data_IF_593709073178
#
_entry.id   IF_593709073178
#
_cell.length_a   1.000
_cell.length_b   1.000
_cell.length_c   1.000
_cell.angle_alpha   90.00
_cell.angle_beta   90.00
_cell.angle_gamma   90.00
#
_symmetry.space_group_name_H-M   'P 1'
#
loop_
_entity.id
_entity.type
_entity.pdbx_description
1 polymer ?
#
# COMPACT_ATOMS: atom_id res chain seq x y z
N UNK A 1 -7.22 -4.18 4.27
CA UNK A 1 -8.18 -4.02 3.37
C UNK A 1 -7.25 -3.74 1.96
N UNK A 2 -8.19 -3.88 0.58
CA UNK A 2 -7.07 -4.07 -0.96
C UNK A 2 -7.50 -3.12 -1.11
N UNK A 3 -6.62 -2.07 -1.61
CA UNK A 3 -6.57 -0.31 -1.80
C UNK A 3 -5.37 -0.27 -3.22
N UNK A 4 -6.41 0.49 -4.50
CA UNK A 4 -5.21 1.30 -4.91
C UNK A 4 -3.74 1.77 -4.69
N UNK A 5 -2.81 1.74 -5.26
CA UNK A 5 -1.45 2.37 -4.78
C UNK A 5 -1.64 3.71 -4.39
N UNK A 6 -2.38 4.61 -4.85
CA UNK A 6 -2.86 6.18 -5.27
C UNK A 6 -3.64 6.23 -3.83
N UNK A 7 -5.39 5.64 -3.82
CA UNK A 7 -5.76 5.30 -2.45
C UNK A 7 -4.97 4.70 -0.88
N UNK A 8 -4.01 4.14 -1.16
CA UNK A 8 -3.28 3.92 -0.29
C UNK A 8 -2.74 4.98 0.27
N UNK A 9 -2.13 5.93 -0.41
CA UNK A 9 -1.06 7.00 -0.35
C UNK A 9 -2.18 7.59 0.17
N UNK A 10 -3.62 8.26 -0.03
CA UNK A 10 -4.59 8.85 0.43
C UNK A 10 -4.35 8.65 1.73
N UNK A 11 -4.76 7.29 1.72
CA UNK A 11 -4.99 6.66 3.36
C UNK A 11 -3.86 6.83 4.25
N UNK A 12 -3.01 6.32 4.12
CA UNK A 12 -1.87 6.17 5.20
C UNK A 12 -0.72 7.58 4.79
N UNK A 13 -1.01 8.34 3.97
CA UNK A 13 -0.49 9.86 4.46
C UNK A 13 1.02 9.71 3.81
N UNK A 14 1.36 8.64 2.60
CA UNK A 14 2.56 8.42 2.23
C UNK A 14 2.14 8.60 0.52
N UNK A 15 3.71 8.74 0.13
CA UNK A 15 4.36 9.00 -1.25
C UNK A 15 3.64 8.00 -1.52
N UNK A 16 2.91 7.90 -2.93
CA UNK A 16 3.26 6.64 -3.61
C UNK A 16 4.37 5.82 -3.90
N UNK A 17 5.78 6.33 -4.32
CA UNK A 17 7.10 5.91 -3.86
C UNK A 17 7.65 5.07 -2.55
N UNK A 18 7.11 5.14 -1.74
CA UNK A 18 7.01 4.88 -0.30
C UNK A 18 6.89 3.30 -0.47
N UNK A 19 5.36 3.64 -1.50
CA UNK A 19 4.36 2.14 -1.00
C UNK A 19 5.04 1.21 -1.86
N UNK A 20 5.35 1.62 -3.09
CA UNK A 20 6.50 0.89 -3.90
C UNK A 20 7.10 0.18 -3.52
N UNK A 21 8.53 1.17 -2.96
CA UNK A 21 9.38 0.67 -2.07
C UNK A 21 9.13 -0.41 -0.77
N UNK A 22 7.60 -0.04 -0.31
CA UNK A 22 7.85 -1.03 1.06
C UNK A 22 6.92 -2.71 0.27
N UNK A 23 6.53 -2.18 -0.97
CA UNK A 23 6.02 -3.74 -1.90
C UNK A 23 7.67 -4.24 -2.24
N UNK A 24 8.49 -3.67 -3.43
CA UNK A 24 9.62 -4.18 -3.39
C UNK A 24 10.49 -4.77 -2.68
N UNK A 25 10.41 -4.14 -1.11
CA UNK A 25 10.89 -4.84 0.39
C UNK A 25 10.27 -6.28 0.80
N UNK A 26 8.80 -5.95 0.36
CA UNK A 26 7.74 -7.48 0.63
C UNK A 26 7.36 -7.29 2.32
N UNK A 27 7.55 -5.77 2.20
CA UNK A 27 6.66 -5.58 3.60
C UNK A 27 5.12 -5.10 3.91
N UNK A 28 4.53 -5.10 2.68
CA UNK A 28 3.23 -5.01 2.62
C UNK A 28 2.76 -6.07 1.23
N UNK A 29 1.59 -7.03 1.68
CA UNK A 29 1.18 -7.44 0.48
C UNK A 29 1.01 -7.13 -0.85
N UNK A 30 0.64 -7.39 -1.63
CA UNK A 30 0.65 -6.50 -2.62
C UNK A 30 0.05 -7.81 -4.25
N UNK A 31 -1.08 -7.23 -4.67
CA UNK A 31 -1.79 -8.20 -5.29
C UNK A 31 -1.76 -7.43 -6.97
N UNK A 32 -1.62 -7.94 -8.11
CA UNK A 32 -1.85 -7.49 -9.75
C UNK A 32 -3.14 -8.35 -10.67
N UNK A 33 -3.79 -7.49 -10.39
CA UNK A 33 -5.25 -7.23 -11.04
C UNK A 33 -5.43 -6.17 -12.71
N UNK A 34 -4.64 -7.70 -13.84
CA UNK A 34 -4.63 -6.75 -14.58
C UNK A 34 -3.49 -5.37 -14.89
N UNK A 35 -3.62 -4.31 -15.44
CA UNK A 35 -2.72 -3.34 -15.21
C UNK A 35 -2.79 -2.75 -13.74
N UNK A 36 -3.14 -3.17 -12.76
CA UNK A 36 -3.93 -2.56 -11.42
C UNK A 36 -3.02 -3.12 -10.43
N UNK A 37 -2.19 -2.47 -9.98
CA UNK A 37 -1.86 -3.15 -8.54
C UNK A 37 -2.72 -2.46 -7.11
N UNK A 38 -2.60 -3.74 -6.22
CA UNK A 38 -3.89 -3.40 -4.87
C UNK A 38 -2.73 -3.59 -4.02
N UNK A 39 -2.53 -2.64 -3.15
CA UNK A 39 -1.82 -3.45 -1.78
C UNK A 39 -2.75 -3.54 -0.45
N UNK A 40 -2.33 -4.32 -0.28
CA UNK A 40 -3.37 -4.79 1.45
C UNK A 40 -2.71 -3.15 2.82
N UNK A 41 -3.58 -2.65 2.98
CA UNK A 41 -3.44 -1.58 4.20
C UNK A 41 -4.31 -2.37 5.11
N UNK A 42 -3.38 -2.87 6.35
CA UNK A 42 -3.75 -2.98 7.58
C UNK A 42 -4.53 -1.29 8.32
N UNK A 43 -5.65 -1.93 8.62
CA UNK A 43 -5.85 -1.11 9.55
C UNK A 43 -4.52 -0.62 10.83
N UNK A 44 -4.37 -1.46 11.29
CA UNK A 44 -3.11 -1.04 12.80
C UNK A 44 -2.23 -0.95 12.05
N UNK A 45 -1.95 -0.55 10.69
CA UNK A 45 -0.71 -0.11 10.11
C UNK A 45 -0.36 1.48 10.08
N UNK A 46 -1.63 2.21 10.81
CA UNK A 46 -1.76 3.48 11.53
C UNK A 46 -1.40 3.69 12.67
N UNK A 47 -1.63 2.41 13.52
CA UNK A 47 -1.49 2.12 15.12
C UNK A 47 0.11 2.77 15.37
N UNK A 48 1.23 2.86 14.86
CA UNK A 48 2.25 3.05 14.96
C UNK A 48 2.93 4.31 14.42
N UNK A 49 2.30 5.52 14.88
CA UNK A 49 3.97 6.33 15.70
C UNK A 49 3.14 7.42 16.36
#
# INVERSE_FOLDING_TARGET
MWLLIDQASIRLGISRRTIQRKVSRQTIRSKKNGNRRYVWVDPLFLRKS
#
